data_IF_606552210398
#
_entry.id   IF_606552210398
#
_cell.length_a   1.000
_cell.length_b   1.000
_cell.length_c   1.000
_cell.angle_alpha   90.00
_cell.angle_beta   90.00
_cell.angle_gamma   90.00
#
_symmetry.space_group_name_H-M   'P 1'
#
loop_
_entity.id
_entity.type
_entity.pdbx_description
1 polymer ?
#
# COMPACT_ATOMS: atom_id res chain seq x y z
N UNK A 1 -1.17 6.06 25.51
CA UNK A 1 -2.42 6.51 24.88
C UNK A 1 -2.31 8.05 24.12
N UNK A 2 -3.14 7.67 22.89
CA UNK A 2 -2.63 9.58 21.74
C UNK A 2 -3.52 10.18 23.49
N UNK A 3 -2.96 11.47 23.45
CA UNK A 3 -3.63 12.74 24.46
C UNK A 3 -5.11 13.18 23.55
N UNK A 4 -6.22 12.89 23.57
CA UNK A 4 -7.42 13.21 23.09
C UNK A 4 -7.45 15.09 23.37
N UNK A 5 -6.57 15.83 24.22
CA UNK A 5 -6.64 17.27 23.85
C UNK A 5 -5.99 18.00 23.34
N UNK A 6 -4.90 17.09 22.71
CA UNK A 6 -3.86 18.01 21.80
C UNK A 6 -4.63 17.68 20.18
N UNK A 7 -4.06 17.99 18.87
CA UNK A 7 -4.11 17.90 17.78
C UNK A 7 -3.35 16.60 17.41
N UNK A 8 -3.30 15.92 17.07
CA UNK A 8 -3.40 14.89 16.57
C UNK A 8 -2.41 14.56 14.65
N UNK A 9 -0.95 14.92 14.75
CA UNK A 9 -0.40 15.21 13.11
C UNK A 9 0.67 14.14 12.88
N UNK A 10 0.42 13.85 11.92
CA UNK A 10 1.24 13.21 10.67
C UNK A 10 2.04 13.58 9.88
N UNK A 11 3.45 14.02 9.96
CA UNK A 11 3.97 14.82 9.39
C UNK A 11 5.15 14.37 8.24
N UNK A 12 5.30 12.79 8.79
CA UNK A 12 5.58 11.89 7.55
C UNK A 12 5.14 10.59 6.93
N UNK A 13 4.36 11.17 5.89
CA UNK A 13 2.87 10.41 5.41
C UNK A 13 3.26 10.07 3.76
N UNK A 14 3.61 9.04 3.27
CA UNK A 14 3.73 8.67 1.76
C UNK A 14 1.99 9.17 0.73
N UNK A 15 1.67 9.53 0.31
CA UNK A 15 0.60 9.56 -0.37
C UNK A 15 -0.11 8.19 -0.87
N UNK A 16 0.91 7.90 -2.46
CA UNK A 16 1.13 7.44 -3.31
C UNK A 16 1.71 5.49 -2.41
N UNK A 17 2.44 5.61 -1.57
CA UNK A 17 2.80 4.67 -0.22
C UNK A 17 1.65 4.24 0.11
N UNK A 18 0.30 5.15 0.32
CA UNK A 18 -0.83 4.55 1.42
C UNK A 18 -2.11 4.25 0.35
N UNK A 19 -1.77 3.34 -0.81
CA UNK A 19 -2.93 3.22 -2.13
C UNK A 19 -3.92 2.24 -1.07
N UNK A 20 -4.83 2.43 -0.69
CA UNK A 20 -5.79 0.89 -0.41
C UNK A 20 -5.11 -0.54 -1.75
N UNK A 21 -5.57 -1.24 -1.07
CA UNK A 21 -5.20 -2.20 -1.91
C UNK A 21 -6.92 -2.63 -2.45
N UNK A 22 -7.79 -2.24 -2.29
CA UNK A 22 -8.96 -2.48 -2.80
C UNK A 22 -9.00 -1.49 -3.78
N UNK A 23 -8.46 -0.12 -3.58
CA UNK A 23 -8.34 0.80 -5.15
C UNK A 23 -7.34 0.75 -5.94
N UNK A 24 -6.24 -0.01 -5.79
CA UNK A 24 -5.66 -0.95 -6.60
C UNK A 24 -6.36 -1.80 -7.77
N UNK A 25 -6.96 -2.15 -6.93
CA UNK A 25 -7.80 -3.54 -7.68
C UNK A 25 -8.92 -2.92 -8.51
N UNK A 26 -9.83 -2.12 -7.64
CA UNK A 26 -10.82 -1.42 -8.66
C UNK A 26 -10.29 -0.71 -9.50
N UNK A 27 -9.34 0.15 -9.85
CA UNK A 27 -8.46 0.87 -10.93
C UNK A 27 -7.74 0.16 -11.58
N UNK A 28 -7.36 -0.88 -11.34
CA UNK A 28 -6.57 -1.97 -12.35
C UNK A 28 -7.94 -2.97 -13.18
N UNK A 29 -9.10 -2.60 -12.38
CA UNK A 29 -9.97 -3.48 -13.29
C UNK A 29 -11.08 -2.65 -14.21
N UNK A 30 -10.67 -1.07 -14.07
CA UNK A 30 -11.33 -0.10 -14.69
C UNK A 30 -10.57 0.34 -15.67
N UNK A 31 -9.14 0.58 -15.87
CA UNK A 31 -8.30 1.18 -16.65
C UNK A 31 -8.33 -0.61 -17.64
N UNK A 32 -8.61 -1.62 -17.25
CA UNK A 32 -7.90 -2.71 -17.90
C UNK A 32 -6.36 -2.91 -17.76
N UNK A 33 -5.61 -2.88 -16.83
CA UNK A 33 -4.29 -2.93 -16.13
C UNK A 33 -4.43 -4.19 -15.72
N UNK A 34 -3.49 -4.94 -16.26
CA UNK A 34 -2.67 -6.57 -15.79
C UNK A 34 -2.24 -6.18 -14.38
N UNK A 35 -3.53 -6.89 -13.49
CA UNK A 35 -2.55 -6.78 -11.82
C UNK A 35 -1.95 -8.37 -11.80
N UNK A 36 -0.77 -8.58 -10.42
CA UNK A 36 -0.64 -9.85 -9.98
C UNK A 36 -1.51 -10.81 -9.42
N UNK A 37 -2.76 -10.17 -9.33
CA UNK A 37 -3.84 -10.99 -8.06
C UNK A 37 -5.32 -10.04 -8.95
N UNK A 38 -6.33 -11.12 -8.83
CA UNK A 38 -7.49 -10.48 -8.85
C UNK A 38 -8.45 -11.09 -7.61
N UNK A 39 -8.10 -10.75 -6.27
CA UNK A 39 -8.74 -10.84 -5.01
C UNK A 39 -7.91 -9.98 -4.38
N UNK A 40 -8.63 -9.47 -2.77
CA UNK A 40 -7.91 -8.78 -2.22
C UNK A 40 -6.36 -9.55 -1.30
N UNK A 41 -7.16 -11.15 -0.94
CA UNK A 41 -6.27 -11.80 0.24
C UNK A 41 -4.90 -12.33 -1.01
N UNK A 42 -5.12 -12.16 -2.62
CA UNK A 42 -3.92 -12.74 -3.08
C UNK A 42 -3.31 -11.56 -3.77
N UNK A 43 -3.87 -10.18 -3.49
CA UNK A 43 -2.95 -9.33 -4.13
C UNK A 43 -2.33 -8.71 -2.72
N UNK A 44 -2.64 -8.50 -1.67
CA UNK A 44 -1.96 -8.41 0.01
C UNK A 44 -0.24 -8.70 -0.33
N UNK A 45 0.04 -9.50 -0.38
CA UNK A 45 1.35 -10.10 -0.43
C UNK A 45 2.27 -9.27 -1.76
N UNK A 46 1.89 -8.77 -2.73
CA UNK A 46 2.53 -7.97 -3.52
C UNK A 46 2.18 -6.48 -3.24
N UNK A 47 1.57 -5.95 -2.60
CA UNK A 47 1.20 -5.01 -2.24
C UNK A 47 1.35 -4.15 -0.76
N UNK A 48 1.58 -5.39 -0.21
CA UNK A 48 2.51 -4.95 1.34
C UNK A 48 3.30 -6.19 1.46
N UNK A 49 4.13 -5.10 2.54
CA UNK A 49 5.33 -6.07 3.24
C UNK A 49 4.66 -7.03 4.22
N UNK A 50 5.21 -8.34 4.16
CA UNK A 50 4.55 -9.54 4.96
C UNK A 50 5.45 -9.90 5.70
N UNK A 51 7.30 -9.99 5.31
CA UNK A 51 8.08 -9.94 5.94
C UNK A 51 8.96 -8.90 6.08
N UNK A 52 10.43 -8.94 6.27
CA UNK A 52 11.49 -8.13 6.72
C UNK A 52 12.32 -8.18 5.20
N UNK A 53 12.15 -6.90 4.78
CA UNK A 53 13.10 -6.60 3.07
C UNK A 53 14.44 -6.40 3.52
N UNK A 54 15.42 -7.15 2.67
CA UNK A 54 16.78 -6.99 2.88
C UNK A 54 17.15 -5.87 3.06
N UNK A 55 16.94 -4.66 2.55
CA UNK A 55 16.98 -3.27 2.01
C UNK A 55 16.25 -2.41 2.21
N UNK A 56 16.11 -1.17 1.90
CA UNK A 56 15.20 -0.17 1.40
C UNK A 56 14.96 -0.28 -0.41
N UNK A 57 15.72 -0.91 -0.97
CA UNK A 57 15.27 -0.51 -2.08
C UNK A 57 14.47 -1.33 -2.87
N UNK A 58 14.28 -2.74 -2.03
CA UNK A 58 13.73 -3.94 -1.52
C UNK A 58 12.45 -3.61 -1.12
N UNK A 59 12.04 -2.68 0.35
CA UNK A 59 10.72 -2.18 0.80
C UNK A 59 9.98 -1.32 -0.52
N UNK A 60 11.22 -0.62 -0.80
CA UNK A 60 10.48 0.43 -1.69
C UNK A 60 9.75 -0.25 -3.25
N UNK A 61 9.90 -1.04 -3.68
CA UNK A 61 9.48 -1.88 -4.87
C UNK A 61 7.88 -2.33 -4.25
N UNK A 62 7.36 -2.65 -3.34
CA UNK A 62 6.23 -2.70 -2.38
C UNK A 62 5.14 -1.63 -3.14
N UNK A 63 5.68 -0.13 -3.62
CA UNK A 63 4.62 0.79 -3.98
C UNK A 63 4.39 0.74 -5.81
N UNK A 64 5.28 -0.10 -6.01
CA UNK A 64 5.29 -0.03 -7.51
C UNK A 64 3.84 -0.26 -8.49
N UNK A 65 2.77 -0.93 -7.46
CA UNK A 65 1.67 -1.32 -7.84
C UNK A 65 0.51 -0.63 -7.25
N UNK A 66 0.53 0.68 -7.00
CA UNK A 66 0.43 1.62 -6.35
C UNK A 66 0.95 3.12 -6.63
#
# INVERSE_FOLDING_TARGET
MIDSSLPLTDIHRHLDGNIRAQTILDLGREFNIALPATTLDTLRPHVQVTSLEPDLVSFLAKLDWG
#
